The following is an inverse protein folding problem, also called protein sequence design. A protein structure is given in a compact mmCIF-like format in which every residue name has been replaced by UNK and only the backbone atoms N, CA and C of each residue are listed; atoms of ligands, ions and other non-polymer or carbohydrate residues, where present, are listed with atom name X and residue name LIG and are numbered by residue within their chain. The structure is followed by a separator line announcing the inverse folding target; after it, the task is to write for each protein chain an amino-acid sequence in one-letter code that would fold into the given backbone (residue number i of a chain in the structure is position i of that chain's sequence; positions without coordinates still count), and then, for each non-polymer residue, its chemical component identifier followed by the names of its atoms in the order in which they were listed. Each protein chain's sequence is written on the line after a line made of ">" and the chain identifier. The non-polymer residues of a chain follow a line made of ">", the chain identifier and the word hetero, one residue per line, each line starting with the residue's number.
data_IF_245000775464
#
_entry.id   IF_245000775464
#
_cell.length_a   1.000
_cell.length_b   1.000
_cell.length_c   1.000
_cell.angle_alpha   90.00
_cell.angle_beta   90.00
_cell.angle_gamma   90.00
#
_symmetry.space_group_name_H-M   'P 1'
#
loop_
_entity.id
_entity.type
_entity.pdbx_description
1 polymer ?
#
# COMPACT_ATOMS: atom_id res chain seq x y z
N UNK A 1 -22.76 58.81 -6.32
CA UNK A 1 -21.59 58.51 -7.52
C UNK A 1 -21.30 57.19 -6.53
N UNK A 2 -22.01 55.95 -7.23
CA UNK A 2 -21.94 54.26 -6.67
C UNK A 2 -20.54 54.13 -7.85
N UNK A 3 -19.93 53.26 -6.82
CA UNK A 3 -18.68 52.28 -7.60
C UNK A 3 -18.64 51.21 -6.43
N UNK A 4 -19.09 50.24 -6.22
CA UNK A 4 -18.61 48.98 -5.88
C UNK A 4 -17.19 48.18 -5.96
N UNK A 5 -16.01 48.72 -5.44
CA UNK A 5 -15.04 47.48 -5.94
C UNK A 5 -15.34 46.06 -5.38
N UNK A 6 -15.22 45.32 -6.71
CA UNK A 6 -15.17 43.45 -6.23
C UNK A 6 -14.17 43.50 -5.83
N UNK A 7 -13.98 42.63 -4.70
CA UNK A 7 -13.05 41.67 -3.91
C UNK A 7 -13.09 40.66 -5.35
N UNK A 8 -12.18 39.93 -6.19
CA UNK A 8 -12.35 39.02 -7.00
C UNK A 8 -11.37 37.96 -5.99
N UNK A 9 -12.35 37.01 -5.32
CA UNK A 9 -11.82 35.83 -4.08
C UNK A 9 -11.28 34.90 -5.14
N UNK A 10 -10.19 34.60 -5.30
CA UNK A 10 -9.26 33.53 -5.72
C UNK A 10 -9.48 32.38 -5.02
N UNK A 11 -10.37 31.76 -5.66
CA UNK A 11 -10.87 30.17 -5.31
C UNK A 11 -9.63 29.08 -6.17
N UNK A 12 -8.48 28.96 -5.07
CA UNK A 12 -7.97 27.76 -5.04
C UNK A 12 -8.24 26.50 -5.04
N UNK A 13 -8.68 25.98 -6.24
CA UNK A 13 -9.70 24.91 -6.64
C UNK A 13 -8.22 23.73 -6.16
N UNK A 14 -8.55 23.05 -5.13
CA UNK A 14 -7.57 21.87 -4.56
C UNK A 14 -8.24 20.61 -5.70
N UNK A 15 -7.79 20.79 -6.19
CA UNK A 15 -7.98 19.58 -7.46
C UNK A 15 -7.28 18.40 -6.79
N UNK A 16 -8.05 17.63 -5.88
CA UNK A 16 -7.79 16.53 -5.36
C UNK A 16 -7.73 15.59 -6.76
N UNK A 17 -6.12 15.22 -6.89
CA UNK A 17 -5.86 14.77 -8.46
C UNK A 17 -5.95 13.01 -7.42
N UNK A 18 -7.33 12.43 -7.80
CA UNK A 18 -7.70 11.21 -7.35
C UNK A 18 -6.93 10.12 -8.20
N UNK A 19 -5.65 10.03 -8.05
CA UNK A 19 -4.69 9.12 -8.97
C UNK A 19 -4.77 7.60 -8.39
N UNK A 20 -5.69 7.05 -9.36
CA UNK A 20 -5.95 5.37 -9.41
C UNK A 20 -4.77 4.83 -9.01
N UNK A 21 -4.31 4.24 -7.64
CA UNK A 21 -3.58 3.43 -7.39
C UNK A 21 -3.35 2.28 -8.37
N UNK A 22 -2.06 1.78 -8.55
CA UNK A 22 -2.10 0.47 -9.10
C UNK A 22 -0.91 -0.27 -8.85
N UNK A 23 -0.95 -1.35 -8.80
CA UNK A 23 0.26 -2.36 -8.21
C UNK A 23 0.34 -3.24 -8.40
N UNK A 24 1.71 -4.02 -8.70
CA UNK A 24 2.21 -5.10 -9.13
C UNK A 24 1.97 -6.33 -8.16
N UNK A 25 1.88 -6.96 -8.71
CA UNK A 25 0.76 -8.29 -7.61
C UNK A 25 1.61 -9.75 -7.93
N UNK A 26 2.59 -10.07 -9.28
CA UNK A 26 3.28 -10.68 -9.21
C UNK A 26 4.62 -11.24 -9.00
N UNK A 27 4.89 -12.07 -8.27
CA UNK A 27 6.59 -11.94 -7.44
C UNK A 27 7.35 -11.99 -8.95
N UNK A 28 7.32 -12.61 -9.61
CA UNK A 28 8.23 -12.34 -10.76
C UNK A 28 8.75 -11.42 -11.69
N UNK A 29 7.63 -10.06 -11.36
CA UNK A 29 7.91 -8.71 -12.06
C UNK A 29 8.54 -8.10 -10.75
N UNK A 30 9.16 -8.16 -9.18
CA UNK A 30 9.42 -7.54 -8.42
C UNK A 30 10.61 -6.93 -8.76
N UNK A 31 11.03 -6.25 -9.05
CA UNK A 31 12.20 -5.53 -9.28
C UNK A 31 13.01 -4.34 -7.86
N UNK A 32 11.78 -4.89 -6.96
CA UNK A 32 12.12 -3.80 -5.49
C UNK A 32 13.95 -4.45 -4.81
N UNK A 33 13.87 -6.13 -5.07
CA UNK A 33 14.65 -7.00 -4.93
C UNK A 33 15.43 -7.77 -5.15
N UNK A 34 16.76 -8.23 -4.97
CA UNK A 34 17.66 -9.02 -5.77
C UNK A 34 17.42 -9.81 -5.15
N UNK A 35 16.67 -10.52 -3.94
CA UNK A 35 16.79 -11.83 -3.29
C UNK A 35 15.40 -12.18 -3.87
N UNK A 36 15.02 -13.32 -3.59
CA UNK A 36 14.00 -14.24 -4.43
C UNK A 36 12.48 -13.17 -3.19
N UNK A 37 11.63 -13.16 -4.03
CA UNK A 37 10.41 -11.78 -3.38
C UNK A 37 9.71 -12.39 -2.87
N UNK A 38 9.19 -12.03 -1.12
CA UNK A 38 8.14 -13.12 -0.99
C UNK A 38 6.92 -12.36 -0.78
N UNK A 39 5.92 -12.93 -0.65
CA UNK A 39 4.48 -12.46 -0.67
C UNK A 39 3.78 -13.36 0.54
N UNK A 40 3.30 -12.41 1.17
CA UNK A 40 2.43 -12.71 2.56
C UNK A 40 0.79 -13.10 2.44
N UNK A 41 0.80 -13.98 2.32
CA UNK A 41 -0.88 -15.16 2.25
C UNK A 41 -1.20 -14.77 3.54
N UNK A 42 -2.01 -13.57 4.60
CA UNK A 42 -1.95 -13.53 5.86
C UNK A 42 -3.60 -12.95 6.27
N UNK A 43 -4.55 -13.08 7.08
CA UNK A 43 -5.81 -12.58 6.91
C UNK A 43 -6.68 -12.96 6.23
N UNK A 44 -7.92 -12.23 6.70
CA UNK A 44 -9.23 -12.38 5.49
C UNK A 44 -9.09 -11.23 4.09
N UNK A 45 -10.01 -11.50 3.42
CA UNK A 45 -9.87 -10.59 2.24
C UNK A 45 -10.55 -9.31 3.06
N UNK A 46 -11.51 -9.42 3.94
CA UNK A 46 -11.74 -7.84 4.36
C UNK A 46 -10.75 -6.61 5.21
N UNK A 47 -9.59 -7.84 6.03
CA UNK A 47 -8.58 -7.19 6.43
C UNK A 47 -7.72 -6.98 5.77
N UNK A 48 -7.41 -7.43 4.56
CA UNK A 48 -6.35 -6.96 3.85
C UNK A 48 -6.79 -5.76 2.97
N UNK A 49 -8.20 -5.71 2.74
CA UNK A 49 -8.70 -4.95 1.55
C UNK A 49 -8.82 -3.34 2.72
N UNK A 50 -8.63 -3.61 4.01
CA UNK A 50 -8.73 -2.68 4.87
C UNK A 50 -7.44 -1.61 5.12
N UNK A 51 -6.58 -2.68 4.83
CA UNK A 51 -4.95 -2.03 4.97
C UNK A 51 -4.45 -1.73 3.58
N UNK A 52 -4.66 -2.45 2.67
CA UNK A 52 -4.88 -1.49 0.91
C UNK A 52 -5.43 0.00 1.01
N UNK A 53 -6.84 0.08 1.46
CA UNK A 53 -7.59 1.57 1.76
C UNK A 53 -6.82 2.15 2.55
N UNK A 54 -6.49 2.04 3.89
CA UNK A 54 -5.28 2.61 4.72
C UNK A 54 -3.91 2.97 4.17
N UNK A 55 -3.30 2.45 2.99
CA UNK A 55 -2.78 2.55 2.08
C UNK A 55 -2.59 3.89 1.11
N UNK A 56 -3.88 3.35 0.44
CA UNK A 56 -4.31 4.49 -0.53
C UNK A 56 -4.25 5.88 -0.04
N UNK A 57 -5.11 5.60 1.50
CA UNK A 57 -5.11 7.09 1.88
C UNK A 57 -4.16 7.99 2.64
N UNK A 58 -2.56 7.00 2.77
CA UNK A 58 -1.27 8.03 3.50
C UNK A 58 -0.15 7.91 2.39
N UNK A 59 -0.52 7.36 1.59
CA UNK A 59 0.41 7.08 0.35
C UNK A 59 0.45 8.75 -0.39
N UNK A 60 1.89 9.17 -0.38
CA UNK A 60 2.19 10.16 -1.39
C UNK A 60 1.72 9.59 -2.94
N UNK A 61 2.23 10.89 -3.60
CA UNK A 61 2.39 10.55 -4.67
C UNK A 61 3.74 9.61 -5.25
N UNK A 62 3.66 8.43 -6.09
CA UNK A 62 5.01 7.23 -6.21
C UNK A 62 5.91 8.26 -6.74
N UNK A 63 5.81 9.38 -7.40
CA UNK A 63 6.56 10.33 -7.60
C UNK A 63 7.91 11.13 -6.41
N UNK A 64 7.11 11.26 -5.16
CA UNK A 64 7.84 11.28 -4.18
C UNK A 64 8.97 11.20 -3.98
N UNK A 65 8.88 9.86 -3.77
CA UNK A 65 9.61 8.69 -3.17
C UNK A 65 11.07 8.50 -3.79
N UNK A 66 11.87 9.19 -3.47
CA UNK A 66 13.50 9.03 -3.92
C UNK A 66 14.07 7.85 -3.14
N UNK A 67 13.64 7.45 -2.93
CA UNK A 67 14.07 5.67 -2.54
C UNK A 67 13.09 4.93 -1.83
N UNK A 68 13.72 3.60 -1.76
CA UNK A 68 12.71 2.36 -1.96
C UNK A 68 12.30 2.79 -0.41
N UNK A 69 10.91 2.50 -0.74
CA UNK A 69 10.10 2.70 0.86
C UNK A 69 9.45 1.19 0.88
N UNK A 70 9.35 0.44 2.09
CA UNK A 70 8.56 -0.59 2.69
C UNK A 70 7.45 0.22 3.49
N UNK A 71 5.79 0.02 3.20
CA UNK A 71 4.75 -0.15 4.02
C UNK A 71 4.45 -1.43 4.62
N UNK A 72 4.22 -1.11 5.59
CA UNK A 72 4.03 -2.13 6.85
C UNK A 72 2.46 -1.99 7.18
N UNK A 73 1.73 -2.82 7.10
CA UNK A 73 0.37 -2.65 7.78
C UNK A 73 0.16 -2.58 9.70
N UNK A 74 -0.18 -1.73 10.74
CA UNK A 74 -0.24 -2.23 11.65
C UNK A 74 -1.99 -1.94 12.32
N UNK A 75 -2.50 -3.85 12.46
CA UNK A 75 -3.54 -3.97 13.03
C UNK A 75 -4.28 -3.81 11.07
N UNK A 76 -3.66 -3.64 9.85
CA UNK A 76 -4.89 -3.15 9.13
C UNK A 76 -5.62 -2.36 8.68
N UNK A 77 -5.28 -1.12 9.75
CA UNK A 77 -5.93 0.18 9.98
C UNK A 77 -4.55 1.05 9.78
N UNK A 78 -3.40 0.90 10.46
CA UNK A 78 -2.39 1.96 10.40
C UNK A 78 -1.30 2.34 8.93
N UNK A 79 -0.62 2.59 9.30
CA UNK A 79 0.50 2.45 7.64
C UNK A 79 2.03 2.67 8.84
N UNK A 80 3.06 2.23 8.68
CA UNK A 80 3.91 2.39 9.29
C UNK A 80 4.64 1.98 8.29
N UNK A 81 6.29 2.85 8.17
CA UNK A 81 7.11 3.28 6.93
C UNK A 81 8.32 2.72 7.37
N UNK A 82 9.22 1.57 6.64
CA UNK A 82 10.41 1.91 6.70
C UNK A 82 11.27 2.41 5.28
N UNK A 83 12.36 3.45 5.40
CA UNK A 83 12.83 3.02 4.02
C UNK A 83 14.53 2.13 3.84
N UNK A 84 14.25 1.49 3.00
CA UNK A 84 15.68 0.85 2.44
C UNK A 84 16.90 2.14 2.53
N UNK A 85 18.26 1.16 2.56
CA UNK A 85 19.36 1.93 2.40
C UNK A 85 19.93 2.33 1.86
N UNK A 86 20.18 1.09 0.56
CA UNK A 86 20.46 1.20 -0.99
C UNK A 86 18.54 1.40 -1.54
N UNK A 87 19.41 1.62 -3.00
CA UNK A 87 17.78 1.47 -4.16
C UNK A 87 17.36 0.48 -4.34
N UNK A 88 17.67 -0.94 -3.85
CA UNK A 88 16.70 -2.10 -3.51
C UNK A 88 16.72 -2.44 -2.15
N UNK A 89 15.53 -2.90 -1.82
CA UNK A 89 15.81 -3.77 -0.33
C UNK A 89 16.17 -4.88 -0.33
N UNK A 90 17.06 -5.30 0.98
CA UNK A 90 17.23 -6.70 1.30
C UNK A 90 16.05 -7.36 1.91
N UNK A 91 15.97 -8.84 1.58
CA UNK A 91 15.16 -9.49 2.79
C UNK A 91 15.31 -9.03 4.24
N UNK A 92 16.21 -8.59 4.63
CA UNK A 92 17.45 -8.06 5.92
C UNK A 92 16.83 -7.20 6.52
N UNK A 93 16.27 -6.00 5.61
CA UNK A 93 15.31 -4.85 5.47
C UNK A 93 14.32 -4.93 5.69
N UNK A 94 13.62 -5.41 5.01
CA UNK A 94 12.12 -6.03 5.28
C UNK A 94 11.69 -6.65 6.23
N UNK A 95 12.25 -7.54 6.69
CA UNK A 95 12.51 -8.18 8.47
C UNK A 95 12.85 -6.95 9.57
N UNK A 96 13.66 -6.42 9.35
CA UNK A 96 14.11 -5.04 10.61
C UNK A 96 12.81 -3.98 10.12
N UNK A 97 12.78 -3.94 9.03
CA UNK A 97 11.39 -2.65 9.63
C UNK A 97 10.06 -3.52 9.83
N UNK A 98 9.71 -4.68 9.75
CA UNK A 98 8.66 -5.44 10.15
C UNK A 98 8.98 -5.75 11.90
N UNK A 99 10.58 -5.84 12.53
CA UNK A 99 10.40 -5.69 13.74
C UNK A 99 10.10 -4.81 14.65
N UNK A 100 10.64 -3.58 13.90
CA UNK A 100 10.40 -2.28 13.91
C UNK A 100 8.77 -2.06 14.42
N UNK A 101 7.83 -2.75 13.21
CA UNK A 101 6.67 -1.84 13.46
C UNK A 101 5.93 -2.99 14.39
N UNK A 102 6.48 -4.08 14.64
CA UNK A 102 5.99 -4.84 16.02
C UNK A 102 5.83 -4.46 17.23
N UNK A 103 7.32 -3.58 17.37
CA UNK A 103 6.86 -2.50 18.14
C UNK A 103 5.82 -2.29 18.98
N UNK A 104 5.62 -2.72 20.18
CA UNK A 104 4.15 -2.01 20.88
C UNK A 104 3.51 -3.36 21.53
N UNK A 105 3.49 -4.60 21.28
CA UNK A 105 3.07 -5.98 21.63
C UNK A 105 2.12 -6.93 20.96
N UNK A 106 1.97 -8.04 21.65
CA UNK A 106 1.08 -9.29 20.88
C UNK A 106 -0.12 -8.84 20.28
N UNK A 107 -0.63 -7.76 20.65
CA UNK A 107 -2.57 -7.43 20.34
C UNK A 107 -2.61 -7.77 18.78
N UNK A 108 -3.98 -8.21 18.12
CA UNK A 108 -4.14 -8.15 16.74
C UNK A 108 -4.01 -6.58 16.24
N UNK A 109 -4.20 -5.42 17.21
CA UNK A 109 -3.90 -3.93 16.81
C UNK A 109 -2.69 -3.42 17.00
N UNK A 110 -1.42 -4.32 17.55
CA UNK A 110 -0.07 -4.19 17.30
C UNK A 110 0.20 -4.83 16.38
N UNK A 111 -0.03 -6.00 15.90
CA UNK A 111 0.20 -6.88 14.70
C UNK A 111 1.06 -6.07 13.54
N UNK A 112 1.91 -6.64 13.37
CA UNK A 112 2.35 -5.98 11.77
C UNK A 112 2.70 -6.79 10.55
N UNK A 113 2.19 -6.42 9.34
CA UNK A 113 2.26 -7.20 8.31
C UNK A 113 2.85 -6.27 7.07
N UNK A 114 3.77 -7.34 5.83
CA UNK A 114 4.58 -6.31 5.26
C UNK A 114 3.45 -6.14 3.96
N UNK A 115 3.08 -4.68 3.02
CA UNK A 115 1.44 -4.82 2.38
C UNK A 115 1.79 -4.50 1.35
N UNK A 116 3.02 -3.05 0.83
CA UNK A 116 3.79 -2.72 -0.09
C UNK A 116 5.06 -2.41 0.03
N UNK A 117 5.92 -2.37 -0.98
CA UNK A 117 6.38 -1.45 -1.78
C UNK A 117 6.41 -0.72 -2.67
N UNK A 118 7.25 0.94 -2.71
CA UNK A 118 7.56 1.70 -3.51
C UNK A 118 8.89 1.35 -3.85
N UNK A 119 9.08 1.70 -5.37
CA UNK A 119 10.57 1.23 -5.92
C UNK A 119 10.32 2.33 -7.45
N UNK A 120 11.32 2.83 -7.39
CA UNK A 120 11.01 3.72 -8.96
C UNK A 120 10.30 3.53 -9.55
N UNK A 121 8.90 4.26 -8.43
CA UNK A 121 7.59 4.86 -8.97
C UNK A 121 6.56 4.27 -9.39
N UNK A 122 6.74 3.01 -9.17
CA UNK A 122 6.09 1.69 -9.35
C UNK A 122 5.62 0.60 -7.59
N UNK A 123 4.36 1.08 -7.22
CA UNK A 123 3.60 0.14 -6.15
C UNK A 123 3.76 -1.60 -6.58
N UNK A 124 4.67 -2.23 -5.56
CA UNK A 124 4.36 -3.72 -5.67
C UNK A 124 3.64 -4.33 -4.48
N UNK A 125 3.01 -5.43 -4.25
CA UNK A 125 1.76 -5.39 -3.52
C UNK A 125 2.43 -6.48 -2.66
N UNK A 126 2.37 -6.66 -1.28
CA UNK A 126 3.08 -8.00 -0.72
C UNK A 126 2.43 -9.11 0.30
N UNK A 127 1.00 -8.24 0.29
CA UNK A 127 -0.03 -8.76 1.64
C UNK A 127 -1.27 -9.10 0.55
N UNK A 128 -1.83 -10.72 0.75
CA UNK A 128 -2.85 -11.06 -0.13
C UNK A 128 -3.58 -11.98 1.10
N UNK A 129 -4.83 -11.73 1.22
CA UNK A 129 -5.56 -12.88 1.84
C UNK A 129 -5.54 -14.24 1.87
N UNK A 130 -5.30 -14.74 2.96
CA UNK A 130 -5.21 -16.20 3.55
C UNK A 130 -6.12 -17.13 2.69
N UNK A 131 -5.15 -17.89 1.87
CA UNK A 131 -6.35 -18.94 1.43
C UNK A 131 -7.25 -20.25 3.09
N UNK A 132 -8.31 -19.45 2.70
CA UNK A 132 -8.87 -20.51 4.08
C UNK A 132 -10.15 -22.00 3.40
N UNK A 133 -10.45 -21.92 1.70
CA UNK A 133 -11.44 -22.84 1.44
C UNK A 133 -10.70 -22.99 -0.06
N UNK A 134 -9.68 -23.15 -0.25
CA UNK A 134 -8.72 -23.51 -1.30
C UNK A 134 -9.42 -24.64 -2.27
N UNK A 135 -10.44 -24.44 -3.29
CA UNK A 135 -11.38 -25.47 -3.92
C UNK A 135 -10.21 -25.67 -5.91
N UNK A 136 -9.68 -27.19 -6.06
CA UNK A 136 -9.16 -27.26 -6.89
C UNK A 136 -10.07 -27.08 -7.99
N UNK A 137 -11.68 -27.24 -8.04
CA UNK A 137 -12.03 -27.41 -9.09
C UNK A 137 -12.52 -26.10 -9.55
N UNK A 138 -12.37 -25.16 -8.98
CA UNK A 138 -12.37 -23.45 -9.07
C UNK A 138 -11.60 -22.70 -9.84
N UNK A 139 -11.82 -21.97 -11.00
CA UNK A 139 -11.09 -20.88 -11.37
C UNK A 139 -10.18 -20.14 -10.14
N UNK A 140 -9.01 -20.58 -10.14
CA UNK A 140 -7.90 -19.31 -8.95
C UNK A 140 -8.20 -17.83 -9.18
N UNK A 141 -8.80 -17.16 -8.75
CA UNK A 141 -9.02 -15.46 -8.94
C UNK A 141 -7.87 -15.27 -8.25
N UNK A 142 -6.83 -14.28 -8.61
CA UNK A 142 -6.23 -13.69 -8.25
C UNK A 142 -6.74 -12.34 -7.70
N UNK A 143 -6.37 -12.13 -6.23
CA UNK A 143 -6.47 -10.95 -5.59
C UNK A 143 -5.31 -9.51 -5.80
N UNK A 144 -6.46 -8.71 -6.47
CA UNK A 144 -5.99 -7.33 -6.67
C UNK A 144 -6.46 -6.59 -6.07
N UNK A 145 -5.29 -6.00 -5.67
CA UNK A 145 -5.54 -4.56 -4.76
C UNK A 145 -6.35 -3.52 -5.00
N UNK A 146 -6.44 -2.68 -4.68
CA UNK A 146 -7.27 -1.30 -5.31
C UNK A 146 -8.20 -1.40 -6.38
N UNK A 147 -8.77 -2.81 -6.81
CA UNK A 147 -9.76 -2.49 -7.48
C UNK A 147 -11.48 -2.05 -7.29
N UNK A 148 -11.52 -1.04 -7.10
CA UNK A 148 -12.64 -0.11 -6.86
C UNK A 148 -13.91 -0.47 -7.79
N UNK A 149 -15.06 -1.01 -6.95
CA UNK A 149 -16.19 -1.24 -7.81
C UNK A 149 -16.03 -0.52 -9.03
N UNK A 150 -16.04 -0.93 -10.37
CA UNK A 150 -16.39 -0.78 -11.55
C UNK A 150 -17.63 -1.29 -11.66
N UNK A 151 -18.76 -0.45 -10.77
CA UNK A 151 -20.11 -1.08 -10.87
C UNK A 151 -20.80 -0.51 -9.70
N UNK A 152 -20.62 0.98 -9.29
CA UNK A 152 -21.92 1.65 -9.08
C UNK A 152 -22.19 2.87 -9.42
N UNK A 153 -22.55 3.09 -11.23
CA UNK A 153 -22.98 4.32 -11.77
C UNK A 153 -24.84 4.42 -11.19
#
# INVERSE_FOLDING_TARGET
>A
MKTLAAACAALTAFTSSSYALTCEVDPANFEFTSDSPSTFNIGMKEDVDKAYDALSNSIESLKSYQKTQIFYSKGYERIAQYECSEDKCRSSEILQGLQKCNAGGMSKADACYPLAVVYHKKLYCLLFPGQTNFDPSKPFIPYIPFKTNQGVQ
#
